data_IF_763789647926
#
_entry.id   IF_763789647926
#
_cell.length_a   1.000
_cell.length_b   1.000
_cell.length_c   1.000
_cell.angle_alpha   90.00
_cell.angle_beta   90.00
_cell.angle_gamma   90.00
#
_symmetry.space_group_name_H-M   'P 1'
#
loop_
_entity.id
_entity.type
_entity.pdbx_description
1 polymer ?
#
# COMPACT_ATOMS: atom_id res chain seq x y z
N UNK A 1 33.36 3.96 -4.30
CA UNK A 1 32.74 3.26 -2.82
C UNK A 1 31.49 4.13 -2.20
N UNK A 2 31.17 5.68 -2.36
CA UNK A 2 30.58 6.15 -1.63
C UNK A 2 29.05 6.18 -2.56
N UNK A 3 29.57 5.94 -4.36
CA UNK A 3 27.86 6.19 -4.89
C UNK A 3 27.52 5.07 -4.90
N UNK A 4 27.25 3.46 -4.83
CA UNK A 4 27.14 2.62 -4.68
C UNK A 4 26.55 2.43 -3.08
N UNK A 5 27.04 2.75 -2.02
CA UNK A 5 26.82 3.03 -1.11
C UNK A 5 25.55 3.98 -0.90
N UNK A 6 25.44 5.06 -1.56
CA UNK A 6 24.31 6.26 -1.91
C UNK A 6 23.30 5.22 -2.94
N UNK A 7 23.48 4.76 -3.97
CA UNK A 7 23.04 3.65 -4.74
C UNK A 7 22.24 2.61 -3.91
N UNK A 8 22.68 2.00 -3.46
CA UNK A 8 21.91 0.64 -2.70
C UNK A 8 20.87 1.48 -1.44
N UNK A 9 21.32 2.29 -0.70
CA UNK A 9 20.58 3.26 0.58
C UNK A 9 19.03 3.79 -0.20
N UNK A 10 19.40 4.36 -1.43
CA UNK A 10 18.20 4.83 -2.47
C UNK A 10 17.12 3.44 -2.69
N UNK A 11 17.98 2.55 -2.96
CA UNK A 11 17.30 1.18 -3.30
C UNK A 11 16.60 0.67 -2.18
N UNK A 12 17.29 0.35 -1.23
CA UNK A 12 16.76 0.32 0.03
C UNK A 12 15.32 1.14 0.42
N UNK A 13 15.28 2.12 0.55
CA UNK A 13 14.18 3.17 0.85
C UNK A 13 13.01 3.12 -0.26
N UNK A 14 13.84 2.84 -1.75
CA UNK A 14 12.24 2.14 -2.29
C UNK A 14 11.51 0.98 -2.37
N UNK A 15 12.68 0.19 -2.28
CA UNK A 15 11.74 -1.46 -1.63
C UNK A 15 10.71 -1.22 -0.81
N UNK A 16 11.24 -0.74 0.79
CA UNK A 16 10.29 -0.18 1.62
C UNK A 16 9.57 0.99 1.52
N UNK A 17 10.01 1.76 0.53
CA UNK A 17 8.17 2.53 0.24
C UNK A 17 7.29 1.52 -0.71
N UNK A 18 7.62 0.83 -1.86
CA UNK A 18 7.04 -0.44 -3.00
C UNK A 18 5.85 -1.23 -1.28
N UNK A 19 6.77 -1.34 -0.38
CA UNK A 19 6.51 -2.12 0.89
C UNK A 19 5.37 -1.76 1.36
N UNK A 20 5.30 -0.72 1.77
CA UNK A 20 4.41 0.22 2.62
C UNK A 20 3.07 0.33 1.97
N UNK A 21 3.31 0.86 0.25
CA UNK A 21 2.18 0.84 -0.37
C UNK A 21 1.73 -0.39 -0.96
N UNK A 22 2.39 -1.24 -1.24
CA UNK A 22 1.97 -2.90 -1.00
C UNK A 22 0.66 -3.16 0.17
N UNK A 23 1.02 -2.63 1.41
CA UNK A 23 1.05 -3.19 2.55
C UNK A 23 -0.85 -1.70 2.38
N UNK A 24 -0.94 -0.61 2.47
CA UNK A 24 -1.46 0.20 2.12
C UNK A 24 -2.83 -0.71 1.18
N UNK A 25 -2.25 -0.78 -0.17
CA UNK A 25 -3.44 -1.93 -0.97
C UNK A 25 -4.22 -2.58 -0.28
N UNK A 26 -3.34 -3.25 0.10
CA UNK A 26 -3.94 -4.41 1.08
C UNK A 26 -5.30 -3.98 1.94
N UNK A 27 -4.49 -3.45 2.76
CA UNK A 27 -5.38 -2.72 3.69
C UNK A 27 -6.64 -2.75 2.77
N UNK A 28 -6.80 -1.52 2.31
CA UNK A 28 -7.91 -1.15 1.66
C UNK A 28 -8.54 -2.13 0.74
N UNK A 29 -8.05 -2.90 0.18
CA UNK A 29 -8.71 -4.13 -1.19
C UNK A 29 -9.53 -5.04 0.62
N UNK A 30 -8.97 -5.15 1.52
CA UNK A 30 -9.93 -5.56 2.45
C UNK A 30 -10.76 -4.55 3.03
N UNK A 31 -11.04 -3.35 3.04
CA UNK A 31 -11.55 -2.31 3.13
C UNK A 31 -12.59 -2.49 2.74
N UNK A 32 -12.63 -1.93 1.11
CA UNK A 32 -13.47 -2.71 0.05
C UNK A 32 -14.29 -3.56 0.16
N UNK A 33 -13.74 -4.75 0.81
CA UNK A 33 -14.51 -6.06 0.39
C UNK A 33 -15.56 -6.15 1.78
N UNK A 34 -15.05 -5.84 2.45
CA UNK A 34 -16.18 -5.46 3.90
C UNK A 34 -16.70 -4.94 3.42
N UNK A 35 -16.82 -3.25 3.15
CA UNK A 35 -17.79 -2.88 2.38
C UNK A 35 -18.82 -3.07 1.79
N UNK A 36 -18.64 -4.07 0.61
CA UNK A 36 -18.92 -4.87 -0.31
C UNK A 36 -19.99 -5.69 0.61
N UNK A 37 -19.66 -6.30 1.47
CA UNK A 37 -20.36 -7.42 2.30
C UNK A 37 -21.61 -6.28 3.04
N UNK A 38 -20.78 -4.97 3.64
CA UNK A 38 -22.23 -4.25 3.94
C UNK A 38 -22.99 -4.11 3.44
N UNK A 39 -22.75 -3.75 1.77
CA UNK A 39 -23.62 -3.18 1.03
C UNK A 39 -24.54 -4.13 0.37
N UNK A 40 -23.89 -5.62 0.55
CA UNK A 40 -25.02 -6.70 0.23
C UNK A 40 -26.06 -6.98 1.76
N UNK A 41 -26.15 -6.10 2.60
CA UNK A 41 -26.88 -6.28 3.83
C UNK A 41 -28.13 -5.00 3.65
N UNK A 42 -27.94 -4.58 2.55
CA UNK A 42 -28.81 -3.37 1.90
C UNK A 42 -29.55 -3.89 1.30
N UNK A 43 -30.96 -3.99 1.14
CA UNK A 43 -31.89 -4.74 -0.06
C UNK A 43 -32.03 -3.82 -1.28
N UNK A 44 -32.67 -4.73 -2.36
CA UNK A 44 -32.28 -4.08 -3.95
C UNK A 44 -32.61 -3.04 -4.37
N UNK A 45 -33.94 -2.52 -3.61
CA UNK A 45 -34.58 -1.11 -3.39
C UNK A 45 -34.49 -0.22 -2.67
N UNK A 46 -33.30 -0.79 -1.75
CA UNK A 46 -33.10 0.32 -0.44
C UNK A 46 -32.59 1.75 -1.58
N UNK A 47 -32.41 2.77 -0.68
CA UNK A 47 -32.27 4.48 -1.34
C UNK A 47 -31.20 5.17 -0.14
N UNK A 48 -30.24 5.56 -1.25
CA UNK A 48 -29.15 6.07 -0.49
C UNK A 48 -29.12 7.03 1.21
N UNK A 49 -30.33 7.42 1.63
CA UNK A 49 -31.02 7.50 2.92
C UNK A 49 -31.27 6.58 3.51
N UNK A 50 -32.12 5.35 3.09
CA UNK A 50 -31.57 3.86 3.86
C UNK A 50 -30.65 3.79 5.16
N UNK A 51 -31.04 3.27 6.30
CA UNK A 51 -29.72 3.18 7.22
C UNK A 51 -29.88 1.92 7.63
N UNK A 52 -29.05 0.75 7.97
CA UNK A 52 -28.86 -0.32 8.10
C UNK A 52 -30.12 -0.93 9.26
N UNK A 53 -30.53 0.19 10.54
CA UNK A 53 -30.52 -0.25 11.43
C UNK A 53 -32.53 -0.37 11.22
N UNK A 54 -32.91 -0.17 10.15
CA UNK A 54 -34.61 -0.41 10.06
C UNK A 54 -34.94 -1.70 9.58
N UNK A 55 -33.57 -2.27 8.89
CA UNK A 55 -33.49 -3.78 8.03
C UNK A 55 -33.93 -5.17 8.65
N UNK A 56 -34.74 -5.77 8.61
CA UNK A 56 -34.82 -7.35 9.46
C UNK A 56 -33.44 -8.08 9.46
N UNK A 57 -32.41 -8.05 8.50
CA UNK A 57 -31.09 -9.13 8.25
C UNK A 57 -30.47 -8.02 9.11
N UNK A 58 -30.29 -7.16 9.27
CA UNK A 58 -29.44 -6.87 10.82
C UNK A 58 -29.77 -7.17 11.56
N UNK A 59 -30.98 -7.65 12.43
CA UNK A 59 -31.08 -8.07 13.78
C UNK A 59 -30.99 -9.90 13.77
N UNK A 60 -30.64 -10.53 12.75
CA UNK A 60 -30.33 -11.84 12.81
C UNK A 60 -29.24 -12.40 12.88
N UNK A 61 -28.61 -11.72 12.30
CA UNK A 61 -26.89 -11.98 11.60
C UNK A 61 -25.97 -10.99 12.61
N UNK A 62 -26.41 -9.98 13.90
CA UNK A 62 -25.37 -9.03 14.30
C UNK A 62 -24.08 -9.03 14.34
N UNK A 63 -23.79 -10.19 14.90
CA UNK A 63 -22.34 -10.59 15.26
C UNK A 63 -21.21 -10.53 14.38
N UNK A 64 -21.44 -11.78 13.20
CA UNK A 64 -20.97 -11.72 12.07
C UNK A 64 -21.22 -10.16 11.20
N UNK A 65 -22.07 -9.20 11.45
CA UNK A 65 -22.07 -7.87 10.87
C UNK A 65 -21.14 -6.75 11.50
N UNK A 66 -21.30 -7.14 13.11
CA UNK A 66 -20.52 -6.42 13.84
C UNK A 66 -19.03 -6.71 14.01
N UNK A 67 -18.89 -7.70 13.81
CA UNK A 67 -17.25 -8.08 13.20
C UNK A 67 -16.65 -8.09 12.35
N UNK A 68 -17.56 -7.96 11.19
CA UNK A 68 -17.28 -7.00 9.77
C UNK A 68 -17.14 -5.78 9.94
N UNK A 69 -17.71 -5.03 10.74
CA UNK A 69 -18.10 -3.37 10.93
C UNK A 69 -16.66 -3.26 12.07
N UNK A 70 -15.97 -4.32 12.78
CA UNK A 70 -15.24 -3.77 13.71
C UNK A 70 -13.70 -3.54 12.87
N UNK A 71 -13.50 -5.20 12.10
CA UNK A 71 -12.59 -5.16 10.71
C UNK A 71 -12.31 -4.03 10.30
N UNK A 72 -14.03 -4.04 9.53
CA UNK A 72 -13.71 -2.39 8.95
C UNK A 72 -13.06 -1.42 9.40
N UNK A 73 -13.81 -0.79 10.75
CA UNK A 73 -13.16 0.14 11.60
C UNK A 73 -11.44 0.03 11.75
N UNK A 74 -10.96 -1.28 11.81
CA UNK A 74 -9.36 -1.44 12.22
C UNK A 74 -8.68 -1.37 10.58
N UNK A 75 -9.14 -1.32 10.07
CA UNK A 75 -8.90 -1.16 8.23
C UNK A 75 -9.41 0.39 7.87
N UNK A 76 -10.18 0.90 8.29
CA UNK A 76 -10.30 2.51 8.37
C UNK A 76 -9.16 3.04 9.07
N UNK A 77 -9.23 3.00 10.21
CA UNK A 77 -8.29 3.81 11.00
C UNK A 77 -6.75 3.24 10.91
N UNK A 78 -6.36 2.20 10.45
CA UNK A 78 -4.90 1.45 9.69
C UNK A 78 -4.77 2.69 8.12
N UNK A 79 -5.49 2.72 7.49
CA UNK A 79 -5.58 3.58 6.27
C UNK A 79 -5.84 5.57 6.59
N UNK A 80 -5.89 5.67 7.97
CA UNK A 80 -5.87 7.12 7.93
C UNK A 80 -7.17 7.93 8.13
N UNK A 81 -8.01 7.15 7.48
CA UNK A 81 -9.76 7.88 6.92
C UNK A 81 -9.84 8.17 8.15
N UNK A 82 -10.81 9.27 8.21
CA UNK A 82 -11.75 10.15 8.88
C UNK A 82 -12.59 9.33 9.89
N UNK A 83 -12.48 8.93 11.40
CA UNK A 83 -13.10 8.01 11.93
C UNK A 83 -14.64 8.10 11.88
N UNK A 84 -14.86 9.94 11.92
CA UNK A 84 -16.59 9.95 11.60
C UNK A 84 -17.59 8.56 11.22
N UNK A 85 -17.03 7.70 9.67
CA UNK A 85 -17.56 6.61 9.43
C UNK A 85 -17.68 5.40 10.42
N UNK A 86 -16.73 5.84 11.31
CA UNK A 86 -16.40 4.12 12.48
C UNK A 86 -17.38 3.96 13.30
N UNK A 87 -17.98 5.48 14.09
CA UNK A 87 -19.31 5.16 15.09
C UNK A 87 -20.86 4.95 14.35
N UNK A 88 -20.61 5.67 12.95
CA UNK A 88 -21.72 4.99 12.12
C UNK A 88 -22.05 3.70 12.05
N UNK A 89 -20.92 3.01 11.49
CA UNK A 89 -21.19 1.49 11.37
C UNK A 89 -21.15 1.00 12.57
N UNK A 90 -20.67 1.25 13.92
CA UNK A 90 -20.85 0.08 14.59
C UNK A 90 -22.40 0.76 15.37
N UNK A 91 -22.92 1.66 15.50
CA UNK A 91 -24.01 2.02 15.43
C UNK A 91 -25.34 1.47 14.46
N UNK A 92 -24.95 0.75 13.17
CA UNK A 92 -25.89 0.63 12.40
C UNK A 92 -27.10 1.34 11.77
N UNK A 93 -26.33 2.58 11.80
CA UNK A 93 -26.63 3.73 11.54
C UNK A 93 -26.26 4.21 10.20
N UNK A 94 -25.03 3.55 9.77
CA UNK A 94 -24.42 4.22 8.13
C UNK A 94 -25.56 3.69 7.04
N UNK A 95 -26.19 4.91 6.77
CA UNK A 95 -26.34 4.90 5.19
C UNK A 95 -26.28 4.06 4.21
N UNK A 96 -26.73 3.98 3.24
CA UNK A 96 -26.32 3.34 1.65
C UNK A 96 -25.48 3.97 1.08
N UNK A 97 -25.87 5.66 0.59
CA UNK A 97 -25.09 6.05 0.39
C UNK A 97 -23.41 6.85 1.05
N UNK A 98 -23.79 6.85 2.64
CA UNK A 98 -22.32 6.82 3.32
C UNK A 98 -22.03 5.58 3.26
N UNK A 99 -21.90 4.49 2.71
CA UNK A 99 -21.21 3.17 1.71
C UNK A 99 -20.49 3.46 0.62
N UNK A 100 -21.59 4.22 -0.63
CA UNK A 100 -21.27 4.73 -1.65
C UNK A 100 -20.16 5.23 -1.71
N UNK A 101 -20.11 6.05 -0.79
CA UNK A 101 -19.01 7.44 -0.89
C UNK A 101 -17.77 7.06 0.03
N UNK A 102 -17.87 6.42 0.97
CA UNK A 102 -16.61 5.40 1.18
C UNK A 102 -16.28 4.80 0.03
N UNK A 103 -16.87 3.45 -0.56
CA UNK A 103 -16.17 2.96 -1.14
C UNK A 103 -15.67 3.35 -2.88
N UNK A 104 -15.67 4.96 -3.03
CA UNK A 104 -15.54 6.22 -4.26
C UNK A 104 -14.12 6.02 -3.45
N UNK A 105 -14.14 6.44 -2.34
CA UNK A 105 -12.79 7.34 -2.10
C UNK A 105 -12.01 5.90 -1.50
N UNK A 106 -12.31 4.98 -0.85
CA UNK A 106 -11.16 3.71 -1.21
C UNK A 106 -11.06 3.27 -2.72
N UNK A 107 -11.56 3.48 -3.37
CA UNK A 107 -11.30 3.21 -5.36
C UNK A 107 -10.21 4.59 -5.34
N UNK A 108 -10.62 5.41 -5.33
CA UNK A 108 -9.57 6.88 -5.65
C UNK A 108 -8.33 6.24 -4.85
N UNK A 109 -8.51 5.81 -3.77
CA UNK A 109 -6.94 6.17 -3.06
C UNK A 109 -6.15 4.55 -3.45
N UNK A 110 -7.32 3.69 -3.91
CA UNK A 110 -6.39 2.75 -4.26
C UNK A 110 -5.72 3.21 -5.75
N UNK A 111 -6.47 3.27 -6.50
CA UNK A 111 -6.12 3.64 -8.01
C UNK A 111 -4.63 4.79 -7.80
N UNK A 112 -5.11 5.85 -6.89
CA UNK A 112 -3.62 6.98 -7.15
C UNK A 112 -2.41 6.08 -6.23
N UNK A 113 -2.44 5.24 -4.91
CA UNK A 113 -1.22 3.83 -4.34
C UNK A 113 -0.97 3.32 -5.63
N UNK A 114 -1.90 2.44 -6.49
CA UNK A 114 -1.02 1.56 -7.92
C UNK A 114 -1.10 2.67 -8.40
N UNK A 115 -1.11 3.48 -9.00
CA UNK A 115 -0.07 4.32 -9.79
C UNK A 115 0.95 4.89 -9.23
N UNK A 116 0.89 5.02 -8.06
CA UNK A 116 2.59 5.80 -7.85
C UNK A 116 3.35 4.50 -7.61
N UNK A 117 2.78 3.04 -7.07
CA UNK A 117 3.79 2.47 -7.17
C UNK A 117 3.85 1.93 -7.74
N UNK A 118 3.23 1.57 -9.41
CA UNK A 118 3.81 1.30 -10.03
C UNK A 118 4.97 2.21 -10.97
N UNK A 119 5.38 3.31 -10.47
CA UNK A 119 6.08 4.72 -11.18
C UNK A 119 7.52 4.38 -9.89
N UNK A 120 6.94 3.59 -9.00
CA UNK A 120 8.41 3.50 -7.77
C UNK A 120 9.04 2.49 -8.32
N UNK A 121 7.96 1.43 -9.23
CA UNK A 121 8.77 -0.04 -9.58
C UNK A 121 9.66 0.65 -10.65
N UNK A 122 8.71 1.31 -11.51
CA UNK A 122 10.05 1.48 -12.82
C UNK A 122 11.29 2.18 -11.78
N UNK A 123 10.65 3.25 -11.06
CA UNK A 123 12.00 3.59 -10.30
C UNK A 123 13.43 3.19 -9.81
N UNK A 124 12.53 1.68 -9.02
CA UNK A 124 13.43 0.32 -8.49
C UNK A 124 14.33 -0.48 -9.85
N UNK A 125 13.73 -0.55 -11.16
CA UNK A 125 14.46 -1.13 -11.93
C UNK A 125 15.54 -0.23 -12.39
N UNK A 126 15.30 1.28 -12.83
CA UNK A 126 16.21 2.13 -12.89
C UNK A 126 17.38 2.04 -11.82
N UNK A 127 17.31 2.71 -10.76
CA UNK A 127 18.13 2.35 -9.95
C UNK A 127 19.14 0.87 -9.41
N UNK A 128 18.93 -0.28 -10.16
CA UNK A 128 19.22 -1.26 -9.87
C UNK A 128 19.85 -1.58 -11.11
N UNK A 129 19.67 -1.28 -12.19
CA UNK A 129 20.55 -1.03 -13.65
C UNK A 129 21.74 -0.27 -13.26
N UNK A 130 21.47 1.19 -12.62
CA UNK A 130 22.50 2.30 -12.06
C UNK A 130 23.38 1.28 -11.39
N UNK A 131 22.92 0.97 -10.43
CA UNK A 131 23.88 -0.38 -9.36
C UNK A 131 24.61 -0.78 -9.93
N UNK A 132 24.17 -1.87 -11.02
CA UNK A 132 24.89 -2.59 -11.55
C UNK A 132 26.19 -2.63 -12.34
N UNK A 133 25.50 -1.44 -13.22
CA UNK A 133 26.67 -0.34 -14.04
C UNK A 133 28.16 0.42 -12.91
N UNK A 134 27.41 0.46 -11.65
CA UNK A 134 28.36 1.26 -10.50
C UNK A 134 29.49 0.21 -10.01
N UNK A 135 28.60 -1.07 -9.91
CA UNK A 135 29.39 -2.07 -9.45
C UNK A 135 30.10 -2.68 -10.54
N UNK A 136 30.01 -2.53 -11.53
CA UNK A 136 30.85 -3.19 -13.12
C UNK A 136 31.90 -2.24 -12.96
N UNK A 137 31.97 -0.72 -12.75
CA UNK A 137 32.68 0.31 -12.85
C UNK A 137 33.70 0.33 -11.59
N UNK A 138 33.06 -0.33 -10.54
CA UNK A 138 33.71 -0.22 -9.61
C UNK A 138 35.18 -1.58 -9.42
N UNK A 139 34.11 -2.15 -9.62
CA UNK A 139 35.47 -3.85 -9.88
C UNK A 139 36.17 -3.33 -11.35
N UNK A 140 36.45 -2.91 -12.05
CA UNK A 140 37.27 -1.84 -12.97
C UNK A 140 37.96 -1.29 -12.82
N UNK A 141 37.67 -0.46 -11.86
CA UNK A 141 38.57 0.63 -10.59
C UNK A 141 39.31 -0.34 -9.77
N UNK A 142 38.95 -1.06 -9.06
CA UNK A 142 39.74 -2.42 -8.15
C UNK A 142 41.01 -2.79 -8.85
N UNK A 143 40.80 -3.59 -10.47
CA UNK A 143 41.30 -4.53 -11.08
C UNK A 143 42.18 -3.37 -11.16
N UNK A 144 42.04 -2.26 -12.04
CA UNK A 144 42.81 -1.32 -12.39
C UNK A 144 43.64 -1.18 -11.13
N UNK A 145 43.89 -0.60 -10.35
CA UNK A 145 44.50 -0.05 -8.73
C UNK A 145 45.29 -1.51 -8.48
N UNK A 146 44.70 -2.88 -8.60
CA UNK A 146 45.38 -3.59 -8.15
C UNK A 146 46.31 -3.80 -9.27
N UNK A 147 46.72 -4.01 -10.37
CA UNK A 147 47.13 -4.24 -11.99
C UNK A 147 48.32 -3.04 -11.49
N UNK A 148 47.91 -1.61 -11.34
CA UNK A 148 49.13 -0.67 -10.70
C UNK A 148 49.47 -0.80 -10.23
N UNK A 149 49.07 -1.35 -8.44
CA UNK A 149 50.45 -1.61 -7.54
C UNK A 149 51.01 -3.21 -7.80
N UNK A 150 50.82 -3.78 -8.82
CA UNK A 150 51.28 -4.84 -9.25
C UNK A 150 52.39 -4.50 -10.09
N UNK A 151 52.14 -3.68 -10.78
CA UNK A 151 53.33 -3.02 -11.39
C UNK A 151 54.30 -1.97 -10.41
N UNK A 152 53.90 -1.60 -9.52
CA UNK A 152 54.63 -0.68 -9.22
C UNK A 152 55.82 -1.74 -8.32
N UNK A 153 55.09 -2.76 -7.59
CA UNK A 153 56.45 -3.88 -7.04
C UNK A 153 56.79 -4.65 -8.07
N UNK A 154 56.31 -4.33 -9.32
CA UNK A 154 57.21 -5.52 -9.94
C UNK A 154 58.25 -4.74 -10.75
N UNK A 155 58.38 -3.56 -10.54
CA UNK A 155 59.02 -2.16 -10.80
C UNK A 155 60.30 -2.34 -10.35
N UNK A 156 60.33 -2.36 -8.50
CA UNK A 156 60.86 -2.31 -6.94
C UNK A 156 61.24 -3.71 -7.03
N UNK A 157 61.22 -4.65 -7.90
CA UNK A 157 61.63 -6.13 -7.58
C UNK A 157 62.82 -6.17 -8.82
#
# INVERSE_FOLDING_TARGET
>A
MDRVRLCESQLQDQINTIRDKNEQMRKLNDMKSQLLQLKSAFADDAKGTDSLSGQSKWKDNTDKIKQTAQSLSDAWSKAGLDASYIDKIKNGTITKGEIDAADQIIKSSVDSLSSSSQMDMVRLQSLNNKRSEAFDTMTNMLKKAADSKSSVVSNFR
#
